data_IF_606386338394
#
_entry.id   IF_606386338394
#
_cell.length_a   1.000
_cell.length_b   1.000
_cell.length_c   1.000
_cell.angle_alpha   90.00
_cell.angle_beta   90.00
_cell.angle_gamma   90.00
#
_symmetry.space_group_name_H-M   'P 1'
#
loop_
_entity.id
_entity.type
_entity.pdbx_description
1 polymer ?
#
# COMPACT_ATOMS: atom_id res chain seq x y z
N UNK A 1 -20.36 -13.98 12.06
CA UNK A 1 -19.22 -12.84 12.57
C UNK A 1 -18.53 -13.32 11.23
N UNK A 2 -18.11 -12.73 10.38
CA UNK A 2 -16.88 -12.38 9.40
C UNK A 2 -15.30 -12.61 10.60
N UNK A 3 -14.55 -13.05 10.62
CA UNK A 3 -13.50 -13.34 10.64
C UNK A 3 -12.59 -12.17 9.79
N UNK A 4 -11.97 -11.28 10.88
CA UNK A 4 -11.61 -10.56 10.18
C UNK A 4 -9.80 -11.04 9.32
N UNK A 5 -9.74 -10.59 8.21
CA UNK A 5 -9.05 -11.06 7.17
C UNK A 5 -7.63 -10.82 8.14
N UNK A 6 -7.15 -9.51 8.51
CA UNK A 6 -6.22 -9.39 9.49
C UNK A 6 -5.21 -10.26 10.69
N UNK A 7 -6.97 -10.37 11.43
CA UNK A 7 -6.56 -11.26 12.45
C UNK A 7 -6.34 -12.61 11.98
N UNK A 8 -7.00 -13.54 10.91
CA UNK A 8 -6.76 -14.81 10.19
C UNK A 8 -5.02 -15.00 10.00
N UNK A 9 -4.59 -13.75 9.54
CA UNK A 9 -3.01 -13.65 9.04
C UNK A 9 -1.97 -13.21 10.51
N UNK A 10 -2.17 -12.89 11.38
CA UNK A 10 -1.42 -12.53 12.62
C UNK A 10 -1.55 -13.96 13.08
N UNK A 11 -2.56 -14.62 13.42
CA UNK A 11 -2.70 -16.01 13.98
C UNK A 11 -1.59 -17.19 13.07
N UNK A 12 -1.87 -16.76 12.17
CA UNK A 12 -0.87 -17.88 10.94
C UNK A 12 0.76 -17.40 11.55
N UNK A 13 0.87 -16.44 11.94
CA UNK A 13 2.50 -16.17 12.24
C UNK A 13 2.85 -15.41 13.61
N UNK A 14 1.63 -16.52 14.82
CA UNK A 14 1.78 -16.56 16.20
C UNK A 14 1.75 -15.22 16.58
N UNK A 15 0.97 -13.63 15.89
CA UNK A 15 1.20 -12.36 16.31
C UNK A 15 -0.14 -12.23 16.72
N UNK A 16 -0.90 -13.05 17.51
CA UNK A 16 -2.61 -12.24 17.64
C UNK A 16 -2.46 -11.51 18.54
N UNK A 17 -1.55 -11.05 19.66
CA UNK A 17 -1.42 -10.49 20.49
C UNK A 17 -1.46 -8.89 19.88
N UNK A 18 -0.79 -8.74 19.07
CA UNK A 18 -1.22 -7.07 18.10
C UNK A 18 -2.06 -7.04 17.52
N UNK A 19 -2.90 -7.48 17.21
CA UNK A 19 -4.61 -7.71 16.74
C UNK A 19 -5.10 -5.81 17.03
N UNK A 20 -5.44 -6.36 18.25
CA UNK A 20 -5.40 -5.14 19.02
C UNK A 20 -5.06 -3.58 18.70
N UNK A 21 -3.77 -3.56 18.46
CA UNK A 21 -3.25 -2.03 17.42
C UNK A 21 -3.28 -2.56 16.14
N UNK A 22 -3.01 -3.65 15.25
CA UNK A 22 -3.61 -3.28 13.63
C UNK A 22 -4.65 -3.32 13.48
N UNK A 23 -6.01 -3.57 14.35
CA UNK A 23 -7.35 -3.31 14.77
C UNK A 23 -7.61 -1.48 15.11
N UNK A 24 -6.72 -1.04 15.83
CA UNK A 24 -7.23 0.08 16.28
C UNK A 24 -6.54 1.25 15.07
N UNK A 25 -5.35 0.85 14.51
CA UNK A 25 -4.88 1.81 13.21
C UNK A 25 -5.34 1.21 11.77
N UNK A 26 -6.05 0.37 12.10
CA UNK A 26 -7.18 -0.01 10.75
C UNK A 26 -6.12 -0.77 9.35
N UNK A 27 -5.14 -1.34 10.23
CA UNK A 27 -3.69 -1.78 9.26
C UNK A 27 -4.28 -3.44 8.78
N UNK A 28 -4.61 -3.16 7.28
CA UNK A 28 -4.58 -4.15 6.51
C UNK A 28 -3.26 -4.91 5.98
N UNK A 29 -3.56 -6.74 5.27
CA UNK A 29 -2.30 -7.53 4.98
C UNK A 29 -1.61 -6.44 3.52
N UNK A 30 -2.60 -5.52 3.12
CA UNK A 30 -2.02 -5.17 2.18
C UNK A 30 -1.01 -3.73 2.51
N UNK A 31 -1.20 -2.98 3.39
CA UNK A 31 0.04 -2.00 4.22
C UNK A 31 1.09 -2.28 5.01
N UNK A 32 1.23 -3.75 5.44
CA UNK A 32 2.25 -3.95 6.43
C UNK A 32 3.40 -4.28 5.45
N UNK A 33 3.33 -4.36 4.43
CA UNK A 33 4.99 -4.54 3.66
C UNK A 33 5.21 -3.33 3.25
N UNK A 34 4.31 -2.60 3.70
CA UNK A 34 4.85 -0.24 3.46
C UNK A 34 5.27 0.18 4.59
N UNK A 35 4.76 -0.65 5.85
CA UNK A 35 5.24 -0.15 7.09
C UNK A 35 6.90 -0.49 7.45
N UNK A 36 7.53 1.06 8.16
CA UNK A 36 8.59 0.48 8.43
C UNK A 36 9.20 -0.13 9.62
N UNK A 37 10.31 -0.47 9.98
CA UNK A 37 10.44 -1.37 11.34
C UNK A 37 9.75 -0.66 12.65
N UNK A 38 10.05 1.19 12.52
CA UNK A 38 9.59 1.07 14.24
C UNK A 38 8.30 1.50 13.82
N UNK A 39 7.38 1.72 12.78
CA UNK A 39 6.14 1.58 12.86
C UNK A 39 5.87 -0.19 13.08
N UNK A 40 6.04 -1.00 12.69
CA UNK A 40 5.87 -2.51 12.79
C UNK A 40 5.99 -2.31 14.76
N UNK A 41 7.14 -2.26 15.22
CA UNK A 41 7.72 -1.63 16.57
C UNK A 41 6.41 -1.83 17.42
N UNK A 42 5.60 -0.42 17.24
CA UNK A 42 4.41 0.95 17.44
C UNK A 42 3.67 -0.07 17.66
N UNK A 43 3.34 -1.08 16.54
CA UNK A 43 2.07 -2.10 16.43
C UNK A 43 2.56 -3.44 17.14
N UNK A 44 3.78 -3.64 18.11
CA UNK A 44 3.65 -4.88 18.99
C UNK A 44 4.47 -5.62 18.22
N UNK A 45 5.31 -5.78 17.01
CA UNK A 45 5.86 -6.60 16.20
C UNK A 45 7.42 -6.06 16.22
N UNK A 46 7.70 -6.35 17.65
CA UNK A 46 9.24 -6.14 17.75
C UNK A 46 10.27 -6.64 17.50
N UNK A 47 10.16 -7.87 16.63
CA UNK A 47 11.04 -9.01 16.58
C UNK A 47 11.12 -8.55 14.88
N UNK A 48 12.26 -8.64 14.70
CA UNK A 48 12.91 -8.57 13.45
C UNK A 48 12.29 -9.74 12.17
N UNK A 49 12.71 -10.86 12.98
CA UNK A 49 12.60 -12.21 12.30
C UNK A 49 10.46 -12.20 12.47
N UNK A 50 10.01 -11.20 13.16
CA UNK A 50 8.25 -11.75 12.99
C UNK A 50 7.48 -10.82 12.41
N UNK A 51 8.62 -9.64 11.99
CA UNK A 51 8.27 -8.68 10.98
C UNK A 51 8.57 -9.49 9.54
N UNK A 52 9.68 -10.33 9.50
CA UNK A 52 9.96 -10.48 8.04
C UNK A 52 8.69 -12.03 7.75
N UNK A 53 8.42 -12.62 8.89
CA UNK A 53 7.57 -13.68 8.81
C UNK A 53 6.21 -12.87 8.44
N UNK A 54 5.51 -11.85 9.17
CA UNK A 54 4.14 -11.10 8.75
C UNK A 54 4.05 -10.45 7.59
N UNK A 55 5.39 -9.64 6.90
CA UNK A 55 5.09 -9.35 5.41
C UNK A 55 5.35 -10.88 4.49
N UNK A 56 6.01 -11.55 4.75
CA UNK A 56 5.81 -12.85 4.16
C UNK A 56 4.29 -13.40 4.14
N UNK A 57 4.02 -13.43 5.22
CA UNK A 57 2.02 -14.02 5.61
C UNK A 57 1.45 -13.35 4.75
N UNK A 58 1.61 -11.97 4.84
CA UNK A 58 0.64 -10.60 4.18
C UNK A 58 1.01 -10.71 2.81
N UNK A 59 2.11 -11.31 2.19
CA UNK A 59 2.58 -11.13 0.64
C UNK A 59 1.20 -12.50 0.14
N UNK A 60 1.37 -13.68 0.85
CA UNK A 60 0.15 -14.40 0.44
C UNK A 60 -1.40 -13.66 -0.13
N UNK A 61 -1.71 -12.73 1.00
CA UNK A 61 -2.67 -12.41 0.71
C UNK A 61 -3.02 -10.95 -0.51
N UNK A 62 -1.53 -10.58 -0.74
CA UNK A 62 -0.94 -9.81 -1.58
C UNK A 62 -0.25 -10.14 -3.29
N UNK A 63 -0.72 -11.35 -3.46
CA UNK A 63 -0.38 -12.14 -4.34
C UNK A 63 -1.06 -13.26 -4.46
N UNK A 64 -2.03 -13.28 -5.43
CA UNK A 64 -2.45 -14.79 -5.83
C UNK A 64 -2.15 -14.27 -7.49
N UNK A 65 -1.78 -15.79 -7.76
CA UNK A 65 -2.18 -16.26 -9.77
C UNK A 65 -3.61 -15.00 -9.83
N UNK A 66 -3.69 -14.20 -10.56
CA UNK A 66 -4.73 -13.86 -10.78
C UNK A 66 -6.15 -14.30 -11.47
N UNK A 67 -7.24 -14.30 -10.45
CA UNK A 67 -8.10 -15.44 -11.01
C UNK A 67 -8.66 -15.48 -12.25
N UNK A 68 -9.42 -16.12 -12.89
CA UNK A 68 -9.62 -16.18 -14.23
C UNK A 68 -11.22 -15.94 -14.03
N UNK A 69 -11.82 -14.63 -14.35
CA UNK A 69 -12.97 -14.55 -14.52
C UNK A 69 -13.20 -14.37 -15.81
N UNK A 70 -14.16 -15.98 -16.00
CA UNK A 70 -15.36 -16.01 -17.00
C UNK A 70 -16.09 -14.98 -17.04
N UNK A 71 -15.58 -14.18 -18.58
CA UNK A 71 -16.76 -13.15 -19.17
C UNK A 71 -17.60 -13.50 -19.71
N UNK A 72 -18.71 -13.56 -20.10
CA UNK A 72 -20.34 -13.59 -20.96
C UNK A 72 -19.76 -13.68 -22.60
N UNK A 73 -18.50 -12.95 -22.71
CA UNK A 73 -17.94 -13.58 -23.85
C UNK A 73 -16.59 -13.22 -24.30
N UNK A 74 -15.87 -14.06 -25.06
CA UNK A 74 -14.28 -14.09 -25.26
C UNK A 74 -13.43 -14.88 -23.96
N UNK A 75 -11.87 -15.01 -24.39
CA UNK A 75 -10.84 -15.19 -23.56
C UNK A 75 -11.16 -15.11 -21.69
N UNK A 76 -10.99 -15.69 -20.93
CA UNK A 76 -10.79 -15.55 -19.91
C UNK A 76 -9.96 -14.38 -19.12
N UNK A 77 -10.52 -13.40 -18.56
CA UNK A 77 -10.17 -12.16 -18.38
C UNK A 77 -9.10 -12.49 -16.74
N UNK A 78 -8.08 -12.40 -16.76
CA UNK A 78 -7.24 -12.73 -14.94
C UNK A 78 -7.39 -11.56 -14.23
N UNK A 79 -8.00 -11.43 -12.93
CA UNK A 79 -8.24 -10.72 -11.92
C UNK A 79 -7.25 -9.74 -11.58
N UNK A 80 -6.81 -9.23 -12.47
CA UNK A 80 -5.38 -8.48 -11.92
C UNK A 80 -6.34 -6.40 -11.41
N UNK A 81 -6.39 -6.28 -9.88
CA UNK A 81 -6.95 -5.33 -9.63
C UNK A 81 -5.99 -3.83 -9.49
N UNK A 82 -7.08 -2.76 -10.03
CA UNK A 82 -6.21 -1.86 -10.76
C UNK A 82 -5.41 -1.37 -9.52
N UNK A 83 -5.59 -0.82 -8.50
CA UNK A 83 -4.68 -0.52 -7.28
C UNK A 83 -3.62 -1.60 -6.74
N UNK A 84 -3.44 -2.70 -7.10
CA UNK A 84 -2.74 -4.08 -7.05
C UNK A 84 -1.11 -3.15 -8.25
N UNK A 85 -1.62 -2.92 -9.27
CA UNK A 85 -0.47 -2.81 -10.32
C UNK A 85 -0.51 -1.35 -10.58
N UNK A 86 -0.65 -0.09 -9.71
CA UNK A 86 -0.79 0.87 -9.40
C UNK A 86 0.79 1.58 -8.75
N UNK A 87 0.13 0.63 -7.42
CA UNK A 87 0.99 0.15 -6.66
C UNK A 87 2.73 -0.64 -6.96
N UNK A 88 3.08 -1.16 -7.45
CA UNK A 88 3.33 -1.83 -8.55
C UNK A 88 4.54 -1.18 -9.68
N UNK A 89 3.81 -0.54 -9.67
CA UNK A 89 3.94 0.94 -10.51
C UNK A 89 4.82 1.88 -9.98
N UNK A 90 4.01 2.67 -9.10
CA UNK A 90 4.71 3.10 -8.18
C UNK A 90 5.88 3.30 -7.76
N UNK A 91 5.99 2.36 -6.92
CA UNK A 91 7.23 1.62 -6.31
C UNK A 91 8.37 1.69 -7.36
N UNK A 92 8.09 1.69 -8.76
CA UNK A 92 9.21 2.02 -9.36
C UNK A 92 9.79 0.46 -9.86
N UNK A 93 8.87 -0.80 -9.80
CA UNK A 93 8.87 -1.60 -10.18
C UNK A 93 9.18 -1.92 -12.28
N UNK A 94 10.01 -2.50 -12.71
CA UNK A 94 10.02 -2.70 -13.82
C UNK A 94 8.68 -3.76 -14.32
N UNK A 95 7.83 -3.40 -15.34
CA UNK A 95 6.96 -4.50 -16.08
C UNK A 95 7.72 -5.92 -15.80
N UNK A 96 8.63 -6.32 -16.01
CA UNK A 96 8.79 -7.64 -16.27
C UNK A 96 9.46 -7.75 -14.56
N UNK A 97 9.27 -7.38 -13.66
CA UNK A 97 9.05 -7.60 -12.33
C UNK A 97 8.02 -7.87 -11.59
N UNK A 98 6.92 -6.84 -12.07
CA UNK A 98 5.85 -7.04 -11.96
C UNK A 98 5.12 -8.13 -12.90
N UNK A 99 5.21 -8.63 -13.67
CA UNK A 99 4.86 -9.87 -14.33
C UNK A 99 5.12 -11.15 -13.95
N UNK A 100 6.51 -11.52 -13.52
CA UNK A 100 6.99 -12.38 -12.73
C UNK A 100 6.27 -12.56 -11.22
N UNK A 101 6.24 -11.65 -10.77
CA UNK A 101 5.81 -11.53 -9.27
C UNK A 101 4.43 -11.54 -9.24
N UNK A 102 3.51 -11.39 -9.92
CA UNK A 102 1.66 -11.83 -10.65
C UNK A 102 1.66 -12.75 -11.43
N UNK A 103 2.80 -13.20 -11.90
CA UNK A 103 2.96 -15.04 -12.53
C UNK A 103 2.02 -15.16 -14.23
N UNK A 104 2.21 -13.88 -14.84
CA UNK A 104 1.68 -13.82 -15.68
C UNK A 104 2.44 -12.85 -17.24
N UNK A 105 2.10 -13.33 -17.72
CA UNK A 105 2.67 -12.11 -19.14
C UNK A 105 3.12 -10.43 -19.20
N UNK A 106 4.33 -10.15 -19.50
CA UNK A 106 4.30 -8.67 -19.31
C UNK A 106 2.93 -8.34 -20.27
N UNK A 107 3.02 -8.69 -21.72
CA UNK A 107 1.52 -8.43 -22.47
C UNK A 107 0.05 -8.37 -21.40
N UNK A 108 -0.16 -9.28 -20.40
CA UNK A 108 -1.37 -9.22 -19.70
C UNK A 108 -1.05 -8.00 -18.94
N UNK A 109 -0.16 -7.59 -18.26
CA UNK A 109 0.45 -6.22 -17.87
C UNK A 109 0.11 -4.87 -18.69
N UNK A 110 0.48 -5.09 -19.89
CA UNK A 110 0.12 -4.14 -20.74
C UNK A 110 -0.73 -4.04 -21.35
N UNK A 111 -1.85 -4.72 -21.19
CA UNK A 111 -3.32 -5.06 -21.65
C UNK A 111 -3.70 -4.35 -20.81
N UNK A 112 -3.53 -4.56 -19.16
CA UNK A 112 -4.32 -4.41 -17.87
C UNK A 112 -3.86 -2.90 -17.72
N UNK A 113 -2.70 -2.01 -18.26
CA UNK A 113 -2.26 -0.57 -17.71
C UNK A 113 -3.50 -0.13 -18.85
N UNK A 114 -3.45 -0.35 -20.49
CA UNK A 114 -3.96 0.02 -21.05
C UNK A 114 -5.60 0.25 -20.49
N UNK A 115 -6.12 -1.00 -20.26
CA UNK A 115 -7.42 -1.06 -19.79
C UNK A 115 -8.01 0.39 -18.57
N UNK A 116 -6.98 0.56 -17.69
CA UNK A 116 -6.91 1.07 -16.66
C UNK A 116 -6.71 2.64 -16.92
N UNK A 117 -5.99 3.05 -17.90
CA UNK A 117 -5.49 4.19 -18.72
C UNK A 117 -3.98 4.34 -17.62
N UNK A 118 -3.36 3.20 -16.56
CA UNK A 118 -2.22 3.47 -15.99
C UNK A 118 -0.82 4.16 -17.27
N UNK A 119 -0.57 5.54 -17.25
CA UNK A 119 1.04 4.85 -17.52
C UNK A 119 1.84 5.27 -15.77
N UNK A 120 2.74 5.17 -15.76
CA UNK A 120 4.25 5.62 -15.01
C UNK A 120 4.07 7.02 -14.42
N UNK A 121 3.42 8.02 -15.36
CA UNK A 121 3.71 9.21 -14.92
C UNK A 121 2.30 10.69 -14.75
N UNK A 122 1.10 9.45 -14.58
CA UNK A 122 -0.19 9.95 -14.47
C UNK A 122 -0.06 10.49 -13.04
N UNK A 123 -0.34 12.28 -13.13
CA UNK A 123 -0.54 12.69 -11.81
C UNK A 123 -1.90 12.94 -11.75
N UNK A 124 -2.41 13.41 -10.39
CA UNK A 124 -3.80 13.51 -10.23
C UNK A 124 -3.39 15.57 -10.10
N UNK A 125 -4.09 16.25 -11.12
CA UNK A 125 -4.20 17.57 -11.21
C UNK A 125 -4.92 17.90 -9.31
N UNK A 126 -3.94 18.07 -8.76
CA UNK A 126 -4.31 18.74 -6.84
C UNK A 126 -3.64 19.64 -6.75
N UNK A 127 -4.11 21.03 -6.21
CA UNK A 127 -2.93 21.62 -5.56
C UNK A 127 -2.26 21.63 -4.77
N UNK A 128 -1.57 22.65 -4.14
CA UNK A 128 -0.84 22.15 -2.55
C UNK A 128 -1.38 21.78 -1.63
N UNK A 129 -2.28 22.99 -1.35
CA UNK A 129 -3.48 23.40 -0.05
C UNK A 129 -4.02 22.03 0.11
N UNK A 130 -5.23 21.86 -0.79
CA UNK A 130 -6.19 20.42 -0.95
C UNK A 130 -5.09 19.20 -0.65
N UNK A 131 -3.55 19.33 -1.16
CA UNK A 131 -2.78 17.90 -1.06
C UNK A 131 -2.84 17.88 0.60
N UNK A 132 -2.51 19.43 1.37
CA UNK A 132 -1.85 19.47 2.54
C UNK A 132 -3.02 18.89 3.18
N UNK A 133 -4.73 19.62 3.15
CA UNK A 133 -5.58 19.29 3.53
C UNK A 133 -5.98 17.65 3.80
N UNK A 134 -6.07 16.99 2.49
CA UNK A 134 -6.05 15.44 2.28
C UNK A 134 -4.85 14.68 2.86
N UNK A 135 -3.99 15.37 3.11
CA UNK A 135 -2.79 14.42 3.81
C UNK A 135 -2.82 14.53 5.26
N UNK A 136 -3.47 16.35 5.59
CA UNK A 136 -3.56 16.09 7.28
C UNK A 136 -4.63 15.35 7.61
N UNK A 137 -5.64 14.77 6.74
CA UNK A 137 -6.61 14.13 7.34
C UNK A 137 -6.53 12.96 7.44
N UNK A 138 -5.09 12.18 6.33
CA UNK A 138 -4.56 10.94 6.39
C UNK A 138 -4.05 10.64 7.39
N UNK A 139 -3.16 12.02 7.45
CA UNK A 139 -2.19 11.18 9.44
C UNK A 139 -3.08 11.63 10.23
N UNK A 140 -3.65 12.14 10.55
CA UNK A 140 -4.69 12.55 11.50
C UNK A 140 -5.70 10.80 11.53
N UNK A 141 -6.05 10.15 10.62
CA UNK A 141 -6.28 8.61 10.71
C UNK A 141 -5.71 7.88 11.12
N UNK A 142 -4.38 7.86 10.63
CA UNK A 142 -3.48 6.84 10.58
C UNK A 142 -2.15 7.44 10.99
N UNK A 143 -1.94 8.05 12.75
CA UNK A 143 -0.73 8.79 12.90
C UNK A 143 0.98 8.09 13.10
N UNK A 144 0.95 6.74 12.91
CA UNK A 144 2.22 6.43 12.61
C UNK A 144 2.85 5.92 11.51
N UNK A 145 2.16 6.54 10.69
CA UNK A 145 2.38 6.19 9.03
C UNK A 145 3.01 6.56 8.33
N UNK A 146 4.45 6.48 8.30
CA UNK A 146 5.51 6.80 6.85
C UNK A 146 4.88 7.15 5.85
N UNK A 147 6.35 7.60 4.85
CA UNK A 147 6.11 8.66 3.66
C UNK A 147 5.17 7.51 2.49
N UNK A 148 6.17 6.41 2.69
CA UNK A 148 5.37 5.07 1.54
C UNK A 148 3.70 4.80 2.17
N UNK A 149 3.44 4.97 2.82
CA UNK A 149 2.33 4.59 3.61
C UNK A 149 1.15 5.67 3.58
N UNK A 150 1.17 6.82 3.08
CA UNK A 150 0.87 8.12 2.93
C UNK A 150 0.41 8.12 2.11
N UNK A 151 1.68 7.87 1.02
CA UNK A 151 1.69 7.83 -0.80
C UNK A 151 0.34 6.77 -1.07
N UNK A 152 0.77 5.59 -0.28
CA UNK A 152 -0.38 4.43 -0.83
C UNK A 152 -1.70 5.06 -0.43
N UNK A 153 -1.73 5.61 0.66
CA UNK A 153 -3.09 6.05 1.32
C UNK A 153 -3.67 7.48 -0.24
N UNK A 154 -3.09 8.13 -0.33
CA UNK A 154 -3.48 9.02 -1.13
C UNK A 154 -3.90 8.46 -2.60
N UNK A 155 -3.11 7.51 -3.16
CA UNK A 155 -3.45 6.38 -4.43
C UNK A 155 -4.71 5.61 -4.25
N UNK A 156 -4.88 5.28 -2.82
CA UNK A 156 -6.29 4.46 -2.60
C UNK A 156 -7.48 5.50 -2.62
N UNK A 157 -7.36 6.72 -2.24
CA UNK A 157 -8.42 7.77 -2.39
C UNK A 157 -7.92 8.65 -3.63
N UNK A 158 -7.74 7.49 -4.64
CA UNK A 158 -7.76 8.17 -6.13
C UNK A 158 -6.83 9.33 -6.40
N UNK A 159 -5.49 10.13 -5.56
CA UNK A 159 -4.90 10.90 -5.32
C UNK A 159 -3.32 10.00 -5.93
N UNK A 160 -2.75 10.32 -7.06
CA UNK A 160 -1.03 10.36 -7.40
C UNK A 160 -0.45 11.99 -7.38
N UNK A 161 0.52 11.49 -6.50
CA UNK A 161 1.53 12.98 -6.17
C UNK A 161 2.66 12.80 -6.48
N UNK A 162 3.62 13.76 -7.11
CA UNK A 162 4.49 13.56 -7.28
C UNK A 162 5.49 13.17 -5.63
N UNK A 163 6.55 12.62 -5.89
CA UNK A 163 7.50 12.47 -4.32
C UNK A 163 7.84 13.26 -4.06
N UNK A 164 8.19 14.40 -4.67
CA UNK A 164 8.87 15.78 -4.23
C UNK A 164 7.62 16.38 -3.71
N UNK A 165 6.75 16.79 -4.04
CA UNK A 165 5.48 17.52 -3.84
C UNK A 165 4.80 16.69 -2.82
N UNK A 166 4.98 15.19 -2.37
CA UNK A 166 4.06 14.56 -1.06
C UNK A 166 5.31 15.06 0.06
N UNK A 167 6.55 15.03 -0.27
CA UNK A 167 7.70 15.03 0.47
C UNK A 167 7.19 16.94 0.99
N UNK A 168 7.24 17.60 0.16
CA UNK A 168 7.05 18.98 0.32
C UNK A 168 5.51 19.23 1.26
N UNK A 169 4.98 18.40 0.97
CA UNK A 169 3.26 18.51 1.90
C UNK A 169 3.59 18.41 3.21
N UNK A 170 4.04 16.79 3.24
CA UNK A 170 4.91 16.41 4.68
C UNK A 170 5.22 17.46 5.42
N UNK A 171 6.11 18.26 4.66
CA UNK A 171 6.95 19.21 5.62
C UNK A 171 6.74 20.67 6.29
N UNK A 172 5.49 20.83 5.15
CA UNK A 172 5.06 22.01 5.76
C UNK A 172 3.56 21.55 6.78
N UNK A 173 3.25 20.22 6.54
CA UNK A 173 2.61 19.57 7.89
C UNK A 173 3.22 19.89 9.16
N UNK A 174 4.67 19.28 9.25
CA UNK A 174 5.29 18.59 10.62
C UNK A 174 5.91 20.00 11.05
N UNK A 175 5.80 21.27 10.07
CA UNK A 175 6.63 22.77 10.74
C UNK A 175 5.44 23.66 11.03
N UNK A 176 4.07 23.25 10.69
CA UNK A 176 3.15 23.58 11.44
C UNK A 176 2.30 23.14 12.96
N UNK A 177 3.54 22.35 13.83
CA UNK A 177 3.19 21.86 15.00
C UNK A 177 2.80 20.52 15.07
N UNK A 178 2.49 19.56 13.94
CA UNK A 178 2.10 18.38 13.79
C UNK A 178 3.26 17.17 14.57
N UNK A 179 3.19 16.85 16.00
CA UNK A 179 4.50 16.01 16.24
C UNK A 179 3.85 14.47 15.16
N UNK A 180 4.40 14.48 14.28
CA UNK A 180 4.94 13.24 13.41
C UNK A 180 6.42 13.07 13.41
N UNK A 181 6.88 11.78 14.42
CA UNK A 181 8.53 11.51 14.28
C UNK A 181 8.56 10.66 12.88
N UNK A 182 9.03 12.01 12.30
CA UNK A 182 9.32 11.55 10.66
C UNK A 182 10.97 11.91 10.58
N UNK A 183 11.16 10.94 11.41
CA UNK A 183 12.88 10.84 11.58
C UNK A 183 13.49 10.27 10.26
N UNK A 184 13.82 11.03 9.21
CA UNK A 184 15.05 11.14 7.94
C UNK A 184 15.59 9.58 8.20
N UNK A 185 15.36 8.60 7.18
CA UNK A 185 15.93 7.66 6.75
C UNK A 185 16.72 8.20 5.22
N UNK A 186 18.00 8.59 5.19
CA UNK A 186 18.91 8.83 4.45
C UNK A 186 19.67 7.72 4.08
#
# INVERSE_FOLDING_TARGET
MEESLMLSVLKKVDLKHAFVHFEREKITPNIVGMLSRHELEALGVSNTADMTKLRIECIKYGTIKPQKIQGSSGPPKLDIDKATLENLLDNGFLISDVAKRLLVSERTIYRRMAQFDLSKRTFSELNDDDLDVVLGETIQEFPLCGENMLKHMLIVKGIRVQRWRLRDSIQRLDSSGAQTTLQTSL
#
